data_IF_086513978734
#
_entry.id   IF_086513978734
#
_cell.length_a   1.000
_cell.length_b   1.000
_cell.length_c   1.000
_cell.angle_alpha   90.00
_cell.angle_beta   90.00
_cell.angle_gamma   90.00
#
_symmetry.space_group_name_H-M   'P 1'
#
loop_
_entity.id
_entity.type
_entity.pdbx_description
1 polymer ?
#
# COMPACT_ATOMS: atom_id res chain seq x y z
N UNK A 1 16.90 5.63 10.35
CA UNK A 1 16.78 4.82 9.14
C UNK A 1 16.05 3.39 9.30
N UNK A 2 14.93 2.82 9.49
CA UNK A 2 15.38 1.71 9.98
C UNK A 2 14.35 0.70 8.44
N UNK A 3 15.30 0.07 7.95
CA UNK A 3 14.87 -1.08 7.08
C UNK A 3 14.89 -2.54 8.20
N UNK A 4 13.22 -2.81 8.75
CA UNK A 4 13.29 -3.91 9.60
C UNK A 4 13.33 -5.27 7.82
N UNK A 5 13.68 -6.49 8.29
CA UNK A 5 13.90 -7.37 7.14
C UNK A 5 12.49 -7.83 6.88
N UNK A 6 12.15 -7.17 5.46
CA UNK A 6 11.39 -7.49 4.67
C UNK A 6 10.82 -8.95 4.27
N UNK A 7 9.88 -8.94 4.40
CA UNK A 7 9.43 -10.49 3.60
C UNK A 7 8.72 -10.92 2.38
N UNK A 8 9.12 -11.02 1.18
CA UNK A 8 8.26 -11.52 -0.16
C UNK A 8 7.06 -12.56 0.66
N UNK A 9 5.68 -11.81 0.32
CA UNK A 9 4.73 -12.26 0.35
C UNK A 9 3.23 -12.61 -0.92
N UNK A 10 2.30 -13.15 -1.08
CA UNK A 10 1.45 -12.61 -1.75
C UNK A 10 0.39 -11.78 -1.09
N UNK A 11 0.26 -10.69 -2.17
CA UNK A 11 -0.73 -9.57 -1.35
C UNK A 11 -2.20 -9.42 -1.84
N UNK A 12 -3.42 -9.46 -1.52
CA UNK A 12 -4.65 -8.97 -1.77
C UNK A 12 -5.31 -7.49 -1.93
N UNK A 13 -5.54 -7.21 -2.74
CA UNK A 13 -6.23 -5.68 -2.50
C UNK A 13 -8.01 -5.70 -2.44
N UNK A 14 -8.32 -4.94 -1.70
CA UNK A 14 -9.79 -5.27 -1.50
C UNK A 14 -10.44 -3.47 -0.80
N UNK A 15 -11.43 -3.22 -1.21
CA UNK A 15 -12.63 -2.47 -0.39
C UNK A 15 -13.52 -2.79 0.42
N UNK A 16 -12.86 -2.15 1.72
CA UNK A 16 -14.37 -2.48 2.63
C UNK A 16 -14.68 -1.24 3.35
N UNK A 17 -16.09 -1.64 3.20
CA UNK A 17 -17.00 -0.66 3.91
C UNK A 17 -18.07 -1.17 4.79
N UNK A 18 -17.79 -0.72 6.34
CA UNK A 18 -19.12 -1.66 7.03
C UNK A 18 -20.35 -0.70 6.95
N UNK A 19 -21.05 -0.85 7.35
CA UNK A 19 -22.80 -1.00 7.13
C UNK A 19 -23.27 0.08 7.90
N UNK A 20 -22.28 0.55 9.24
CA UNK A 20 -22.00 1.21 10.27
C UNK A 20 -21.07 2.80 10.11
N UNK A 21 -20.59 2.52 8.42
CA UNK A 21 -19.10 3.28 8.51
C UNK A 21 -19.84 4.70 7.12
N UNK A 22 -19.24 5.47 7.82
CA UNK A 22 -19.17 6.91 6.68
C UNK A 22 -18.35 6.53 5.82
N UNK A 23 -17.02 5.86 5.93
CA UNK A 23 -15.69 5.85 5.44
C UNK A 23 -15.49 4.28 5.17
N UNK A 24 -14.97 4.03 3.86
CA UNK A 24 -14.60 3.18 2.64
C UNK A 24 -13.03 3.15 2.82
N UNK A 25 -12.63 1.83 2.96
CA UNK A 25 -10.96 1.55 3.26
C UNK A 25 -10.84 0.28 2.62
N UNK A 26 -9.30 0.92 1.84
CA UNK A 26 -8.46 0.33 1.49
C UNK A 26 -8.11 -1.06 2.32
N UNK A 27 -7.97 -2.20 1.93
CA UNK A 27 -7.45 -3.24 2.79
C UNK A 27 -6.39 -4.26 1.48
N UNK A 28 -5.09 -3.92 2.57
CA UNK A 28 -3.54 -4.67 1.92
C UNK A 28 -3.89 -6.06 3.00
N UNK A 29 -4.28 -7.14 2.20
CA UNK A 29 -4.01 -8.33 3.09
C UNK A 29 -2.66 -9.05 2.65
N UNK A 30 -1.98 -9.48 3.63
CA UNK A 30 -0.58 -10.53 2.98
C UNK A 30 -0.93 -11.91 3.22
N UNK A 31 -0.25 -12.63 2.44
CA UNK A 31 -0.35 -13.96 2.71
C UNK A 31 0.34 -14.29 3.95
N UNK A 32 0.73 -13.89 4.67
CA UNK A 32 1.72 -13.97 6.16
C UNK A 32 0.20 -13.85 7.27
N UNK A 33 -0.35 -13.47 6.98
CA UNK A 33 -1.63 -13.09 8.03
C UNK A 33 -1.41 -11.63 8.65
N UNK A 34 -0.60 -10.47 8.23
CA UNK A 34 -0.27 -9.40 8.19
C UNK A 34 -1.75 -8.33 7.29
N UNK A 35 -2.13 -7.48 7.41
CA UNK A 35 -2.67 -6.68 7.23
C UNK A 35 -2.54 -5.12 7.10
N UNK A 36 -2.73 -4.32 6.42
CA UNK A 36 -2.69 -2.42 6.70
C UNK A 36 -4.09 -1.99 6.24
N UNK A 37 -4.42 -1.12 6.54
CA UNK A 37 -5.59 -0.72 6.35
C UNK A 37 -5.40 0.95 6.65
N UNK A 38 -6.35 1.57 5.43
CA UNK A 38 -5.89 2.82 5.20
C UNK A 38 -7.42 3.51 4.62
N UNK A 39 -8.09 4.43 4.96
CA UNK A 39 -9.10 5.53 4.94
C UNK A 39 -9.17 5.25 3.16
N UNK A 40 -9.88 5.36 2.34
CA UNK A 40 -9.75 5.48 0.73
C UNK A 40 -9.57 6.99 0.42
N UNK A 41 -10.03 8.14 1.26
CA UNK A 41 -9.13 9.27 1.18
C UNK A 41 -7.58 9.30 1.52
N UNK A 42 -7.14 8.47 2.63
CA UNK A 42 -5.62 8.38 2.67
C UNK A 42 -5.17 7.92 1.51
N UNK A 43 -5.74 6.99 0.94
CA UNK A 43 -4.82 6.27 -0.54
C UNK A 43 -4.84 7.28 -1.45
N UNK A 44 -5.76 8.23 -1.55
CA UNK A 44 -6.40 9.33 -2.51
C UNK A 44 -5.23 10.18 -2.43
N UNK A 45 -5.05 10.66 -1.41
CA UNK A 45 -4.18 11.55 -1.08
C UNK A 45 -2.01 11.09 -0.99
N UNK A 46 -1.91 10.14 -0.77
CA UNK A 46 -0.93 9.40 -1.24
C UNK A 46 -0.54 8.67 -2.43
N UNK A 47 -1.43 8.66 -3.32
CA UNK A 47 -1.82 8.94 -4.54
C UNK A 47 -0.85 10.08 -5.21
N UNK A 48 -1.68 10.82 -4.82
CA UNK A 48 -1.14 12.65 -5.23
C UNK A 48 -0.25 12.74 -5.08
N UNK A 49 0.29 12.06 -3.58
CA UNK A 49 1.63 12.77 -3.98
C UNK A 49 2.92 11.75 -4.00
N UNK A 50 2.68 10.62 -4.64
CA UNK A 50 3.39 9.62 -4.89
C UNK A 50 3.58 10.78 -6.59
N UNK A 51 2.36 10.57 -7.23
CA UNK A 51 2.57 12.10 -8.64
C UNK A 51 3.22 12.65 -8.56
N UNK A 52 3.39 13.99 -7.60
CA UNK A 52 4.34 15.04 -7.74
C UNK A 52 5.64 14.66 -7.23
N UNK A 53 5.81 13.30 -6.31
CA UNK A 53 7.39 13.40 -5.84
C UNK A 53 8.09 12.05 -6.67
N UNK A 54 8.54 12.66 -8.12
CA UNK A 54 9.42 11.86 -8.60
C UNK A 54 10.64 11.00 -8.15
N UNK A 55 10.92 11.11 -6.87
CA UNK A 55 11.57 10.54 -6.08
C UNK A 55 11.49 9.47 -5.30
N UNK A 56 10.09 9.60 -4.96
CA UNK A 56 9.50 8.66 -4.24
C UNK A 56 9.09 7.58 -5.06
N UNK A 57 8.46 8.01 -6.77
CA UNK A 57 8.42 6.73 -7.19
C UNK A 57 9.35 6.26 -8.05
N UNK A 58 10.97 6.94 -8.11
CA UNK A 58 12.18 6.17 -8.41
C UNK A 58 12.83 5.04 -7.26
N UNK A 59 12.35 5.67 -5.78
CA UNK A 59 12.47 5.11 -4.71
C UNK A 59 11.72 3.89 -4.75
N UNK A 60 10.21 3.55 -5.01
CA UNK A 60 9.52 2.46 -5.21
C UNK A 60 9.49 1.71 -6.14
N UNK A 61 10.27 1.93 -7.26
CA UNK A 61 10.55 1.28 -8.71
C UNK A 61 10.81 -0.43 -8.15
N UNK A 62 10.52 -1.04 -9.02
CA UNK A 62 10.85 -2.72 -9.14
C UNK A 62 12.49 -2.10 -8.73
N UNK A 63 13.31 -3.61 -8.22
CA UNK A 63 14.99 -3.69 -9.02
C UNK A 63 14.56 -4.40 -9.92
N UNK A 64 15.81 -4.00 -10.58
CA UNK A 64 15.81 -4.10 -12.44
C UNK A 64 16.06 -5.98 -11.68
N UNK A 65 15.31 -6.77 -12.69
CA UNK A 65 15.39 -8.28 -13.09
C UNK A 65 16.60 -8.09 -13.18
N UNK A 66 17.63 -8.97 -12.75
CA UNK A 66 19.09 -9.39 -13.16
C UNK A 66 19.21 -10.68 -13.15
N UNK A 67 19.02 -11.19 -14.50
CA UNK A 67 18.42 -12.28 -14.90
C UNK A 67 20.14 -12.93 -15.39
#
# INVERSE_FOLDING_TARGET
>A
MGFGPGLLAEVEIGLLRRTTDAETWVIVETGIGASVSLPVSAVRELAIGLQEEGELVALLAPEPETH
#
